data_IF_111807284299
#
_entry.id   IF_111807284299
#
_cell.length_a   1.000
_cell.length_b   1.000
_cell.length_c   1.000
_cell.angle_alpha   90.00
_cell.angle_beta   90.00
_cell.angle_gamma   90.00
#
_symmetry.space_group_name_H-M   'P 1'
#
loop_
_entity.id
_entity.type
_entity.pdbx_description
1 polymer ?
#
# COMPACT_ATOMS: atom_id res chain seq x y z
N UNK A 1 -15.28 12.87 -5.37
CA UNK A 1 -16.10 12.21 -4.76
C UNK A 1 -15.46 12.33 -3.09
N UNK A 2 -16.94 11.98 -2.21
CA UNK A 2 -16.53 11.98 -1.06
C UNK A 2 -15.62 10.97 -0.69
N UNK A 3 -14.63 11.57 0.21
CA UNK A 3 -14.12 10.48 1.24
C UNK A 3 -14.73 9.37 2.03
N UNK A 4 -14.50 8.19 1.45
CA UNK A 4 -15.17 7.40 2.85
C UNK A 4 -14.51 7.48 4.17
N UNK A 5 -15.42 7.95 4.91
CA UNK A 5 -15.01 8.56 6.63
C UNK A 5 -14.16 7.36 7.50
N UNK A 6 -13.60 7.46 7.97
CA UNK A 6 -12.87 6.69 9.09
C UNK A 6 -13.75 6.76 10.05
N UNK A 7 -14.88 5.74 10.56
CA UNK A 7 -16.20 5.96 11.62
C UNK A 7 -15.35 5.31 12.84
N UNK A 8 -15.92 5.23 13.34
CA UNK A 8 -15.10 4.03 14.78
C UNK A 8 -16.16 2.90 14.20
N UNK A 9 -17.13 2.59 13.44
CA UNK A 9 -17.53 1.14 12.79
C UNK A 9 -16.73 0.81 11.84
N UNK A 10 -16.47 1.82 11.13
CA UNK A 10 -14.79 0.96 10.32
C UNK A 10 -13.53 0.86 10.57
N UNK A 11 -13.60 1.64 11.89
CA UNK A 11 -12.24 1.00 12.92
C UNK A 11 -12.36 -0.32 13.18
N UNK A 12 -13.68 -0.70 13.82
CA UNK A 12 -13.50 -1.66 14.17
C UNK A 12 -14.26 -2.88 13.04
N UNK A 13 -14.00 -2.84 12.26
CA UNK A 13 -14.32 -3.11 11.03
C UNK A 13 -12.63 -3.71 10.53
N UNK A 14 -11.92 -2.69 10.73
CA UNK A 14 -10.69 -3.10 10.34
C UNK A 14 -9.97 -4.02 11.03
N UNK A 15 -10.09 -3.80 12.38
CA UNK A 15 -9.01 -4.51 13.67
C UNK A 15 -9.92 -5.88 13.77
N UNK A 16 -10.88 -6.40 13.35
CA UNK A 16 -11.90 -7.57 13.54
C UNK A 16 -11.16 -8.61 12.04
N UNK A 17 -11.34 -7.75 11.15
CA UNK A 17 -10.42 -8.20 9.33
C UNK A 17 -9.32 -8.50 9.89
N UNK A 18 -8.39 -7.79 10.55
CA UNK A 18 -6.79 -7.83 10.63
C UNK A 18 -6.82 -8.92 11.84
N UNK A 19 -7.62 -8.93 12.82
CA UNK A 19 -7.85 -10.26 13.42
C UNK A 19 -7.84 -11.63 13.13
N UNK A 20 -8.78 -11.80 12.46
CA UNK A 20 -9.43 -12.79 11.79
C UNK A 20 -8.26 -13.30 10.49
N UNK A 21 -7.59 -12.40 10.26
CA UNK A 21 -6.55 -12.94 9.01
C UNK A 21 -5.49 -13.84 8.96
N UNK A 22 -5.85 -14.61 8.15
CA UNK A 22 -4.61 -15.81 7.78
C UNK A 22 -4.01 -15.69 6.29
N UNK A 23 -3.15 -16.15 6.56
CA UNK A 23 -1.89 -16.13 5.21
C UNK A 23 -2.54 -17.39 4.91
N UNK A 24 -3.29 -17.72 3.25
CA UNK A 24 -3.82 -18.91 2.47
C UNK A 24 -2.57 -19.73 2.50
N UNK A 25 -2.82 -20.98 2.86
CA UNK A 25 -1.50 -21.96 2.82
C UNK A 25 -0.51 -22.13 1.46
N UNK A 26 -1.10 -22.03 0.48
CA UNK A 26 -0.84 -21.93 -1.21
C UNK A 26 0.21 -20.58 -1.47
N UNK A 27 0.14 -19.54 -0.55
CA UNK A 27 0.50 -18.20 -1.03
C UNK A 27 2.07 -17.69 0.35
N UNK A 28 1.91 -18.88 1.35
CA UNK A 28 2.89 -18.11 2.40
C UNK A 28 4.49 -18.53 2.08
N UNK A 29 4.70 -19.08 0.36
CA UNK A 29 6.59 -18.67 0.45
C UNK A 29 6.28 -17.35 -0.13
N UNK A 30 5.08 -16.97 -0.78
CA UNK A 30 5.06 -15.85 -1.85
C UNK A 30 5.16 -14.59 -0.62
N UNK A 31 4.48 -14.76 0.26
CA UNK A 31 3.82 -13.66 1.23
C UNK A 31 5.10 -13.61 1.94
N UNK A 32 5.97 -14.93 2.72
CA UNK A 32 7.43 -14.73 3.34
C UNK A 32 8.66 -13.77 1.99
N UNK A 33 8.50 -14.25 0.83
CA UNK A 33 9.35 -13.85 -0.11
C UNK A 33 9.41 -12.14 -0.26
N UNK A 34 7.86 -11.71 -0.03
CA UNK A 34 7.73 -9.96 -0.56
C UNK A 34 7.89 -9.48 0.59
N UNK A 35 8.01 -10.20 2.42
CA UNK A 35 8.29 -9.49 3.78
C UNK A 35 9.75 -9.56 3.87
N UNK A 36 10.26 -10.69 3.44
CA UNK A 36 12.12 -10.72 3.43
C UNK A 36 12.43 -9.38 2.49
N UNK A 37 11.84 -9.38 1.28
CA UNK A 37 12.46 -8.38 0.10
C UNK A 37 12.23 -6.86 0.98
N UNK A 38 11.07 -6.42 1.94
CA UNK A 38 10.92 -5.30 2.44
C UNK A 38 11.88 -4.53 3.63
N UNK A 39 12.26 -6.15 4.32
CA UNK A 39 13.03 -6.28 5.24
C UNK A 39 14.93 -5.83 5.09
N UNK A 40 15.01 -6.57 3.73
CA UNK A 40 16.29 -6.02 3.21
C UNK A 40 16.78 -4.18 3.22
N UNK A 41 15.33 -3.46 2.81
CA UNK A 41 15.39 -2.32 3.01
C UNK A 41 14.89 -1.30 3.84
N UNK A 42 14.73 -2.09 4.93
CA UNK A 42 13.98 -2.00 6.56
C UNK A 42 15.09 -0.34 6.56
N UNK A 43 16.53 0.01 6.85
CA UNK A 43 17.03 0.92 7.33
C UNK A 43 16.46 2.22 6.29
N UNK A 44 16.91 2.23 4.79
CA UNK A 44 16.56 2.71 3.55
C UNK A 44 14.87 3.25 4.24
N UNK A 45 14.13 2.38 4.26
CA UNK A 45 12.68 3.16 4.56
C UNK A 45 12.63 3.81 5.83
N UNK A 46 13.25 3.62 6.59
CA UNK A 46 13.25 4.41 8.30
C UNK A 46 14.00 5.44 8.02
N UNK A 47 14.79 5.82 7.29
CA UNK A 47 15.70 6.67 7.27
C UNK A 47 14.45 8.26 6.73
N UNK A 48 13.97 7.65 5.46
CA UNK A 48 12.72 8.39 4.74
C UNK A 48 11.60 8.24 6.16
N UNK A 49 11.07 7.57 6.70
CA UNK A 49 9.86 7.13 7.68
C UNK A 49 10.29 8.09 9.02
N UNK A 50 11.38 8.42 9.69
CA UNK A 50 11.58 9.14 10.45
C UNK A 50 11.32 10.90 10.34
N UNK A 51 12.05 11.02 8.70
CA UNK A 51 11.52 12.74 8.32
C UNK A 51 10.49 13.09 8.29
N UNK A 52 9.70 11.96 7.72
CA UNK A 52 8.15 12.65 7.21
C UNK A 52 7.34 11.78 8.19
N UNK A 53 7.54 11.47 9.97
CA UNK A 53 6.86 10.51 10.34
C UNK A 53 6.18 10.15 10.03
N UNK A 54 6.70 8.69 9.37
CA UNK A 54 5.74 7.84 8.73
C UNK A 54 6.61 6.52 9.07
N UNK A 55 5.99 5.42 9.61
CA UNK A 55 6.35 4.19 10.28
C UNK A 55 6.74 3.15 8.96
N UNK A 56 8.16 2.74 9.01
CA UNK A 56 8.67 2.62 7.66
C UNK A 56 8.48 1.40 7.10
N UNK A 57 7.61 0.72 7.53
CA UNK A 57 6.95 -0.42 7.22
C UNK A 57 5.66 -0.18 6.35
N UNK A 58 5.22 1.16 6.09
CA UNK A 58 3.96 1.82 5.64
C UNK A 58 4.68 2.02 4.15
N UNK A 59 5.51 3.02 4.18
CA UNK A 59 6.42 3.41 3.10
C UNK A 59 6.79 1.97 2.16
N UNK A 60 6.84 1.28 3.26
CA UNK A 60 7.64 0.02 2.33
C UNK A 60 6.68 -1.03 1.83
N UNK A 61 5.41 -1.21 2.33
CA UNK A 61 4.46 -1.82 1.71
C UNK A 61 3.69 -1.03 0.56
N UNK A 62 3.69 0.35 0.80
CA UNK A 62 3.25 0.94 -0.45
C UNK A 62 4.22 1.01 -1.67
N UNK A 63 5.63 1.07 -1.79
CA UNK A 63 6.31 1.34 -2.30
C UNK A 63 6.22 -0.37 -3.53
N UNK A 64 5.93 -1.48 -2.51
CA UNK A 64 6.22 -2.91 -2.65
C UNK A 64 4.69 -2.85 -3.80
N UNK A 65 3.66 -1.90 -3.22
CA UNK A 65 2.15 -2.31 -4.35
C UNK A 65 2.15 -1.43 -4.93
N UNK A 66 3.32 -0.27 -5.33
CA UNK A 66 2.93 0.74 -6.42
C UNK A 66 4.08 0.15 -7.45
N UNK A 67 5.50 0.33 -6.95
CA UNK A 67 6.19 -0.33 -7.55
C UNK A 67 7.29 -1.49 -7.81
N UNK A 68 6.90 -2.26 -6.92
CA UNK A 68 7.21 -3.34 -6.86
C UNK A 68 8.50 -3.97 -5.95
N UNK A 69 8.57 -2.59 -5.80
CA UNK A 69 9.87 -2.19 -4.21
C UNK A 69 11.05 -1.56 -5.01
N UNK A 70 10.93 -1.17 -6.50
CA UNK A 70 11.88 -0.77 -7.29
C UNK A 70 12.73 0.46 -7.30
N UNK A 71 13.61 0.82 -6.83
CA UNK A 71 14.37 1.91 -6.48
C UNK A 71 14.68 2.78 -7.41
N UNK A 72 14.79 2.47 -8.44
CA UNK A 72 14.98 2.83 -10.09
C UNK A 72 13.53 3.66 -10.87
N UNK A 73 12.56 3.81 -10.19
CA UNK A 73 11.45 4.63 -10.51
C UNK A 73 10.66 5.17 -9.34
N UNK A 74 10.38 6.14 -9.89
CA UNK A 74 8.92 7.12 -9.18
C UNK A 74 7.80 6.46 -8.65
N UNK A 75 7.47 6.61 -7.27
CA UNK A 75 6.84 6.13 -6.43
C UNK A 75 5.26 6.10 -6.85
N UNK A 76 5.02 7.49 -7.40
CA UNK A 76 3.75 8.19 -7.91
C UNK A 76 3.26 7.11 -9.07
N UNK A 77 3.75 6.79 -9.50
CA UNK A 77 3.35 5.62 -10.94
C UNK A 77 4.74 5.01 -11.71
N UNK A 78 5.32 4.89 -11.22
CA UNK A 78 6.45 3.80 -11.79
C UNK A 78 7.14 4.28 -13.41
N UNK A 79 7.72 5.64 -13.04
CA UNK A 79 8.06 6.10 -14.36
C UNK A 79 9.53 6.52 -13.68
N UNK A 80 10.51 6.44 -14.81
CA UNK A 80 12.04 6.37 -14.39
C UNK A 80 12.30 7.44 -14.14
N UNK A 81 12.89 7.47 -12.99
CA UNK A 81 13.52 8.69 -11.92
C UNK A 81 14.21 9.42 -12.74
N UNK A 82 14.84 9.29 -14.26
CA UNK A 82 15.59 10.53 -14.73
C UNK A 82 15.18 11.37 -15.52
N UNK A 83 13.84 11.68 -15.16
CA UNK A 83 12.98 12.87 -15.70
C UNK A 83 11.86 12.66 -14.96
N UNK A 84 11.32 14.14 -14.85
CA UNK A 84 9.97 13.84 -14.09
C UNK A 84 8.93 13.38 -15.00
N UNK A 85 8.08 12.56 -13.61
CA UNK A 85 6.71 11.86 -14.25
C UNK A 85 5.76 12.35 -15.72
N UNK A 86 5.37 11.55 -16.27
CA UNK A 86 4.85 11.70 -17.68
C UNK A 86 3.57 11.01 -17.43
N UNK A 87 3.11 9.91 -16.68
CA UNK A 87 2.06 9.41 -16.52
C UNK A 87 1.59 10.36 -15.52
N UNK A 88 0.25 9.94 -15.47
CA UNK A 88 -0.57 10.94 -13.95
C UNK A 88 -0.03 10.13 -12.99
N UNK A 89 -0.07 10.66 -11.89
CA UNK A 89 0.17 12.17 -11.89
C UNK A 89 1.66 12.65 -12.70
N UNK A 90 1.42 13.97 -13.74
CA UNK A 90 2.17 14.25 -14.60
C UNK A 90 2.82 15.30 -13.42
N UNK A 91 4.34 15.72 -14.35
CA UNK A 91 5.33 16.82 -14.07
C UNK A 91 5.42 16.85 -12.30
N UNK A 92 5.86 15.21 -11.45
CA UNK A 92 6.75 15.13 -10.70
C UNK A 92 7.85 14.69 -10.25
N UNK A 93 8.51 14.73 -9.06
CA UNK A 93 8.46 15.60 -8.27
C UNK A 93 8.38 17.09 -8.82
N UNK A 94 8.02 18.11 -7.72
CA UNK A 94 7.61 19.62 -8.60
C UNK A 94 9.07 20.36 -7.67
N UNK A 95 9.92 19.75 -7.19
CA UNK A 95 11.18 20.39 -6.53
C UNK A 95 12.24 19.99 -6.59
N UNK A 96 13.41 20.47 -7.38
CA UNK A 96 14.72 19.69 -8.16
C UNK A 96 14.64 19.68 -9.02
N UNK A 97 15.45 19.26 -10.13
CA UNK A 97 15.73 18.46 -10.88
C UNK A 97 16.15 16.91 -11.13
N UNK A 98 16.00 16.38 -12.12
CA UNK A 98 16.54 15.32 -12.45
C UNK A 98 18.02 14.79 -12.82
N UNK A 99 18.38 13.93 -12.61
CA UNK A 99 17.77 12.54 -12.56
C UNK A 99 17.63 12.86 -10.65
N UNK A 100 16.09 12.01 -10.56
CA UNK A 100 15.87 12.32 -8.66
C UNK A 100 16.35 10.88 -7.76
N UNK A 101 16.46 11.49 -6.62
CA UNK A 101 16.85 10.19 -5.95
C UNK A 101 15.02 9.26 -5.67
N UNK A 102 14.96 8.37 -5.33
CA UNK A 102 14.11 7.45 -4.81
C UNK A 102 13.54 8.23 -3.98
N UNK A 103 14.12 8.62 -2.67
CA UNK A 103 13.77 9.34 -1.48
C UNK A 103 13.04 10.72 -1.83
N UNK A 104 13.14 11.44 -2.98
CA UNK A 104 13.31 12.83 -3.70
C UNK A 104 11.35 12.65 -4.07
N UNK A 105 11.72 11.36 -4.90
CA UNK A 105 10.42 11.32 -5.16
C UNK A 105 8.89 10.54 -4.24
N UNK A 106 9.70 9.63 -3.45
CA UNK A 106 8.69 8.87 -2.75
C UNK A 106 7.90 9.90 -1.47
N UNK A 107 8.82 11.26 -0.76
CA UNK A 107 8.52 12.43 -0.19
C UNK A 107 7.61 13.37 -1.14
N UNK A 108 7.69 13.29 -2.22
CA UNK A 108 6.90 14.43 -2.89
C UNK A 108 5.35 13.18 -3.15
N UNK A 109 5.53 12.37 -3.28
CA UNK A 109 4.71 11.23 -3.50
C UNK A 109 3.61 11.09 -2.31
N UNK A 110 3.72 10.96 -1.08
CA UNK A 110 3.41 10.63 0.53
C UNK A 110 2.97 11.98 0.71
N UNK A 111 3.62 12.96 0.46
CA UNK A 111 2.77 14.47 0.86
C UNK A 111 1.90 14.40 0.28
N UNK A 112 1.88 14.37 -1.23
CA UNK A 112 0.51 14.56 -2.18
C UNK A 112 -0.55 13.55 -1.50
N UNK A 113 -0.23 12.55 -1.19
CA UNK A 113 -1.18 11.70 -0.70
C UNK A 113 -1.68 11.94 1.00
N UNK A 114 -1.03 13.05 1.31
CA UNK A 114 -1.68 13.85 2.60
C UNK A 114 -1.43 12.47 3.76
N UNK A 115 -0.30 12.02 3.62
CA UNK A 115 0.38 10.98 4.54
C UNK A 115 1.76 11.76 5.50
N UNK A 116 1.90 11.61 6.68
CA UNK A 116 3.30 12.40 7.28
C UNK A 116 2.45 11.94 9.24
N UNK A 117 3.29 13.01 10.08
CA UNK A 117 3.11 13.12 10.85
C UNK A 117 1.54 13.32 11.79
N UNK A 118 0.51 13.71 11.33
CA UNK A 118 -0.80 14.05 11.83
C UNK A 118 -1.80 12.69 11.23
N UNK A 119 -0.73 11.56 10.76
CA UNK A 119 -1.83 10.51 10.65
C UNK A 119 -1.98 9.70 11.50
N UNK A 120 -3.45 8.61 11.19
CA UNK A 120 -3.43 7.77 12.63
C UNK A 120 -2.68 6.67 11.68
N UNK A 121 -2.09 5.93 12.31
CA UNK A 121 -0.83 4.87 12.22
C UNK A 121 -1.31 3.88 13.37
N UNK A 122 -2.40 4.03 13.83
CA UNK A 122 -3.04 3.01 14.98
C UNK A 122 -2.87 1.73 13.70
N UNK A 123 -3.31 0.19 14.00
CA UNK A 123 -3.36 -0.57 13.06
C UNK A 123 -4.59 -0.77 12.36
N UNK A 124 -5.86 -0.30 12.67
CA UNK A 124 -6.98 0.16 11.76
C UNK A 124 -6.89 1.27 11.02
N UNK A 125 -6.09 2.40 11.60
CA UNK A 125 -5.47 4.01 11.05
C UNK A 125 -4.90 3.46 9.51
N UNK A 126 -3.43 2.45 9.40
CA UNK A 126 -2.57 1.92 8.55
C UNK A 126 -3.48 1.30 7.49
N UNK A 127 -4.44 0.50 8.22
CA UNK A 127 -5.49 -0.40 7.05
C UNK A 127 -6.38 0.94 6.47
N UNK A 128 -6.97 2.16 6.80
CA UNK A 128 -7.77 2.69 6.44
C UNK A 128 -6.77 3.86 5.20
N UNK A 129 -5.45 4.12 5.64
CA UNK A 129 -4.72 4.48 4.47
C UNK A 129 -4.28 3.83 3.64
N UNK A 130 -3.73 2.78 3.82
CA UNK A 130 -3.71 1.43 2.62
C UNK A 130 -4.78 1.25 1.51
N UNK A 131 -5.67 1.06 2.25
CA UNK A 131 -6.99 1.37 1.24
C UNK A 131 -7.09 2.70 0.57
N UNK A 132 -7.20 3.71 1.28
CA UNK A 132 -7.38 5.20 0.50
C UNK A 132 -5.85 5.20 -0.49
N UNK A 133 -5.38 4.96 0.13
CA UNK A 133 -4.35 4.70 -1.33
C UNK A 133 -4.61 4.35 -2.62
N UNK A 134 -4.82 2.93 -2.23
CA UNK A 134 -5.67 2.52 -3.71
C UNK A 134 -7.00 3.08 -3.91
N UNK A 135 -7.74 3.47 -2.91
CA UNK A 135 -9.01 3.77 -3.22
C UNK A 135 -10.31 2.95 -3.28
N UNK A 136 -11.59 3.90 -2.18
CA UNK A 136 -12.72 2.66 -1.95
C UNK A 136 -13.44 2.42 -2.73
N UNK A 137 -13.14 2.00 -4.24
CA UNK A 137 -13.75 1.69 -5.21
C UNK A 137 -15.02 0.36 -5.01
N UNK A 138 -14.17 -0.58 -4.13
CA UNK A 138 -15.00 -2.16 -3.48
C UNK A 138 -15.93 -1.57 -2.53
N UNK A 139 -15.64 -0.71 -1.40
CA UNK A 139 -16.37 -0.05 -0.50
C UNK A 139 -17.77 0.51 -1.08
N UNK A 140 -17.56 1.17 -2.39
CA UNK A 140 -18.74 1.99 -3.09
C UNK A 140 -19.49 0.82 -3.70
N UNK A 141 -18.98 0.13 -4.48
CA UNK A 141 -19.88 -1.03 -5.73
C UNK A 141 -19.68 -2.20 -5.73
N UNK A 142 -18.88 -3.03 -4.58
CA UNK A 142 -18.46 -4.09 -4.42
C UNK A 142 -18.19 -4.35 -2.97
N UNK A 143 -19.33 -4.42 -2.37
CA UNK A 143 -18.96 -3.94 -0.44
C UNK A 143 -18.83 -6.04 0.44
N UNK A 144 -19.31 -6.50 -1.04
CA UNK A 144 -18.96 -7.64 -0.89
C UNK A 144 -17.77 -8.59 -0.69
N UNK A 145 -16.73 -8.05 -1.60
CA UNK A 145 -15.32 -8.26 -1.95
C UNK A 145 -14.75 -7.35 -1.37
N UNK A 146 -13.78 -8.25 -0.03
CA UNK A 146 -12.93 -7.00 1.31
C UNK A 146 -11.62 -6.78 -0.62
N UNK A 147 -11.19 -5.79 -0.34
CA UNK A 147 -10.34 -4.90 -0.97
C UNK A 147 -8.85 -6.00 -1.15
N UNK A 148 -8.90 -6.60 -2.95
CA UNK A 148 -7.63 -7.31 -2.87
C UNK A 148 -6.10 -6.57 -3.14
N UNK A 149 -6.49 -5.24 -2.57
CA UNK A 149 -5.48 -4.19 -2.49
C UNK A 149 -4.55 -4.60 -0.51
N UNK A 150 -5.69 -5.01 0.07
CA UNK A 150 -5.27 -5.08 1.59
C UNK A 150 -5.48 -6.74 1.41
N UNK A 151 -6.00 -8.00 0.71
CA UNK A 151 -6.66 -8.88 1.54
C UNK A 151 -6.32 -10.25 0.73
N UNK A 152 -5.51 -9.49 -0.55
CA UNK A 152 -4.93 -10.73 -1.32
C UNK A 152 -4.39 -11.87 -0.69
N UNK A 153 -3.94 -13.34 -1.03
CA UNK A 153 -3.50 -13.69 -0.18
C UNK A 153 -3.80 -14.31 1.16
N UNK A 154 -5.23 -13.99 2.05
CA UNK A 154 -5.33 -14.36 2.83
C UNK A 154 -6.89 -15.19 2.86
N UNK A 155 -7.44 -15.54 3.98
CA UNK A 155 -8.79 -16.35 3.81
C UNK A 155 -9.92 -14.80 3.62
N UNK A 156 -9.86 -14.04 3.47
CA UNK A 156 -10.66 -12.89 3.37
C UNK A 156 -10.68 -12.64 1.76
N UNK A 157 -10.41 -13.18 0.63
CA UNK A 157 -10.19 -12.96 -0.72
C UNK A 157 -10.03 -14.34 -1.47
N UNK A 158 -10.85 -14.49 -2.50
CA UNK A 158 -10.61 -15.54 -3.59
C UNK A 158 -10.71 -14.90 -4.67
N UNK A 159 -11.76 -14.22 -5.36
CA UNK A 159 -12.01 -13.56 -6.84
C UNK A 159 -12.55 -11.93 -6.77
N UNK A 160 -12.58 -11.55 -8.26
CA UNK A 160 -13.45 -10.06 -7.83
C UNK A 160 -12.04 -9.12 -7.78
N UNK A 161 -11.89 -8.44 -9.38
CA UNK A 161 -10.88 -7.09 -9.08
C UNK A 161 -11.35 -6.21 -9.90
N UNK A 162 -11.09 -4.57 -9.54
CA UNK A 162 -10.67 -4.01 -10.59
C UNK A 162 -9.56 -4.58 -11.28
N UNK A 163 -9.59 -4.60 -12.65
CA UNK A 163 -8.66 -5.14 -13.80
C UNK A 163 -8.23 -3.75 -14.92
N UNK A 164 -8.58 -2.83 -14.55
CA UNK A 164 -8.41 -1.54 -15.17
C UNK A 164 -9.60 -0.60 -14.34
N UNK A 165 -8.97 0.72 -14.42
CA UNK A 165 -9.51 1.90 -13.74
C UNK A 165 -11.21 1.89 -14.60
N UNK A 166 -11.56 1.61 -13.21
CA UNK A 166 -13.30 1.80 -13.46
C UNK A 166 -13.61 0.15 -14.23
N UNK A 167 -13.12 -0.52 -14.08
CA UNK A 167 -13.52 -1.87 -14.97
C UNK A 167 -13.15 -2.65 -14.01
N UNK A 168 -14.22 -3.61 -13.70
CA UNK A 168 -14.72 -4.65 -12.46
C UNK A 168 -14.73 -5.81 -13.26
N UNK A 169 -13.80 -7.05 -12.54
CA UNK A 169 -14.08 -8.33 -13.29
C UNK A 169 -14.51 -9.37 -11.67
N UNK A 170 -15.49 -10.04 -12.02
CA UNK A 170 -16.27 -10.54 -10.94
C UNK A 170 -14.91 -11.87 -10.49
N UNK A 171 -14.75 -12.29 -11.47
CA UNK A 171 -13.87 -13.87 -12.12
C UNK A 171 -12.44 -13.25 -11.66
N UNK A 172 -11.64 -12.46 -12.09
CA UNK A 172 -10.43 -11.89 -12.01
C UNK A 172 -9.77 -12.48 -10.43
N UNK A 173 -8.59 -12.55 -10.46
CA UNK A 173 -8.30 -12.77 -8.98
C UNK A 173 -6.78 -12.23 -8.94
N UNK A 174 -6.56 -11.71 -7.95
CA UNK A 174 -4.90 -11.03 -7.88
C UNK A 174 -4.16 -11.71 -7.39
N UNK A 175 -3.13 -11.33 -8.27
CA UNK A 175 -1.76 -12.20 -8.01
C UNK A 175 -0.68 -11.59 -7.52
N UNK A 176 -0.72 -10.49 -6.63
CA UNK A 176 -0.40 -9.55 -5.64
C UNK A 176 -0.55 -9.90 -3.97
N UNK A 177 0.44 -9.61 -3.61
CA UNK A 177 0.14 -9.97 -2.08
C UNK A 177 -0.63 -8.38 -1.60
N UNK A 178 -1.59 -8.42 -0.27
CA UNK A 178 -2.45 -7.87 -0.28
C UNK A 178 -1.51 -6.82 1.08
N UNK A 179 -1.71 -5.24 1.08
CA UNK A 179 -0.35 -4.78 1.80
C UNK A 179 -1.32 -5.22 3.33
N UNK A 180 -2.74 -5.35 3.73
CA UNK A 180 -2.65 -5.86 5.63
C UNK A 180 -2.10 -7.63 5.71
N UNK A 181 -2.01 -8.16 4.35
CA UNK A 181 -1.31 -9.31 4.71
C UNK A 181 0.27 -9.61 5.11
N UNK A 182 0.84 -8.32 4.04
CA UNK A 182 2.47 -8.66 3.92
C UNK A 182 2.51 -7.58 5.84
N UNK A 183 1.80 -6.49 6.46
CA UNK A 183 1.65 -6.20 7.67
C UNK A 183 1.26 -7.25 8.09
N UNK A 184 0.18 -7.97 8.11
CA UNK A 184 0.53 -9.29 9.18
C UNK A 184 1.59 -10.14 9.53
N UNK A 185 2.34 -10.14 8.31
CA UNK A 185 3.78 -11.14 8.71
C UNK A 185 4.67 -10.73 9.17
N UNK A 186 4.28 -9.00 8.99
CA UNK A 186 5.67 -7.94 9.25
C UNK A 186 5.25 -8.05 10.78
N UNK A 187 3.99 -8.24 11.61
CA UNK A 187 3.62 -8.03 12.83
C UNK A 187 4.09 -9.64 13.88
N UNK A 188 3.53 -10.65 12.90
CA UNK A 188 4.21 -11.84 13.52
C UNK A 188 5.23 -12.53 13.82
N UNK A 189 6.72 -11.35 12.76
CA UNK A 189 7.74 -11.48 12.84
C UNK A 189 8.51 -10.26 14.22
N UNK A 190 7.28 -9.63 14.71
CA UNK A 190 7.94 -8.72 15.74
C UNK A 190 8.30 -7.10 15.02
N UNK A 191 8.17 -7.08 13.73
CA UNK A 191 8.78 -5.88 12.77
C UNK A 191 7.90 -4.95 12.89
N UNK A 192 6.69 -5.15 13.00
CA UNK A 192 5.46 -4.11 12.75
C UNK A 192 4.26 -3.75 14.26
#
# INVERSE_FOLDING_TARGET
MSAVPFTPALKAEYAALFGACTVAPGHAAAVNAAVAALLRHRARYAALGNDLGIPWHVIGIIHTMECSGRFDRHLHNGDPLTARTTRVPAGRPHQGEPPFTWEQSAADALAMKKLGPGTDWSLPGTLYQFERYNGFGYRRHHPEVPSPYLWSFSNHYTRGKYVADGTWSATAVSKQCGAAVMLKELTVRGEA
#
